data_IF_405463829913
#
_entry.id   IF_405463829913
#
_cell.length_a   1.000
_cell.length_b   1.000
_cell.length_c   1.000
_cell.angle_alpha   90.00
_cell.angle_beta   90.00
_cell.angle_gamma   90.00
#
_symmetry.space_group_name_H-M   'P 1'
#
loop_
_entity.id
_entity.type
_entity.pdbx_description
1 polymer ?
#
# COMPACT_ATOMS: atom_id res chain seq x y z
N UNK A 1 3.89 4.67 -36.52
CA UNK A 1 2.57 5.21 -35.80
C UNK A 1 3.61 6.23 -35.16
N UNK A 2 2.70 7.41 -34.93
CA UNK A 2 3.72 8.54 -34.49
C UNK A 2 3.54 7.94 -32.72
N UNK A 3 4.19 8.25 -32.06
CA UNK A 3 4.35 7.80 -30.78
C UNK A 3 3.69 9.28 -30.07
N UNK A 4 3.86 10.76 -30.16
CA UNK A 4 3.68 11.48 -29.63
C UNK A 4 2.44 12.00 -28.98
N UNK A 5 1.52 11.04 -29.54
CA UNK A 5 -0.22 10.71 -28.63
C UNK A 5 -0.16 10.12 -27.62
N UNK A 6 0.96 8.68 -27.28
CA UNK A 6 0.55 8.13 -26.09
C UNK A 6 1.34 9.12 -24.78
N UNK A 7 0.73 8.95 -23.45
CA UNK A 7 0.91 9.75 -22.22
C UNK A 7 2.28 9.21 -21.55
N UNK A 8 3.17 9.50 -21.24
CA UNK A 8 4.82 9.54 -20.59
C UNK A 8 4.68 9.52 -18.95
N UNK A 9 4.43 7.91 -18.44
CA UNK A 9 4.22 7.41 -17.18
C UNK A 9 5.41 6.97 -16.52
N UNK A 10 5.72 7.42 -15.42
CA UNK A 10 7.19 6.67 -14.38
C UNK A 10 6.14 6.57 -13.40
N UNK A 11 6.16 5.06 -12.77
CA UNK A 11 6.26 4.25 -11.61
C UNK A 11 7.44 4.84 -10.74
N UNK A 12 7.39 5.11 -9.86
CA UNK A 12 8.85 5.39 -9.25
C UNK A 12 8.68 4.74 -7.75
N UNK A 13 9.60 3.25 -7.41
CA UNK A 13 9.38 2.59 -6.28
C UNK A 13 10.76 2.44 -5.13
N UNK A 14 10.70 3.02 -3.94
CA UNK A 14 11.65 2.96 -3.26
C UNK A 14 11.97 1.45 -2.85
N UNK A 15 13.05 0.94 -3.20
CA UNK A 15 13.71 -0.73 -3.30
C UNK A 15 14.04 -0.68 -1.05
N UNK A 16 13.38 -1.99 -0.89
CA UNK A 16 13.33 -2.24 0.38
C UNK A 16 13.24 -1.12 1.55
N UNK A 17 12.80 0.05 1.13
CA UNK A 17 12.49 1.19 1.81
C UNK A 17 12.94 1.01 3.32
N UNK A 18 11.93 0.64 4.03
CA UNK A 18 12.10 1.10 5.38
C UNK A 18 13.70 0.37 5.67
N UNK A 19 13.73 -0.76 5.25
CA UNK A 19 15.14 -1.52 5.54
C UNK A 19 16.37 -0.94 5.00
N UNK A 20 16.36 -0.34 3.72
CA UNK A 20 17.25 0.73 2.98
C UNK A 20 17.62 1.86 3.82
N UNK A 21 16.27 2.45 4.61
CA UNK A 21 16.53 3.78 5.47
C UNK A 21 17.49 3.33 6.51
N UNK A 22 17.00 2.33 7.67
CA UNK A 22 18.18 1.71 8.70
C UNK A 22 19.30 1.08 8.28
N UNK A 23 19.59 0.71 6.96
CA UNK A 23 20.57 0.51 6.58
C UNK A 23 21.66 1.70 6.07
N UNK A 24 20.93 2.45 5.76
CA UNK A 24 21.94 4.28 5.51
C UNK A 24 21.74 5.01 6.40
N UNK A 25 21.02 4.79 7.44
CA UNK A 25 21.35 5.78 9.12
C UNK A 25 22.19 4.84 9.93
N UNK A 26 22.19 3.25 9.66
CA UNK A 26 23.19 2.55 10.50
C UNK A 26 24.46 1.75 9.90
N UNK A 27 25.68 2.23 9.57
CA UNK A 27 26.70 1.57 8.24
C UNK A 27 26.52 0.34 8.98
N UNK A 28 26.21 -0.22 10.60
CA UNK A 28 26.85 -1.56 10.58
C UNK A 28 25.73 -2.75 10.06
N UNK A 29 24.98 -1.97 10.27
CA UNK A 29 23.51 -2.96 9.02
C UNK A 29 23.94 -3.18 7.96
N UNK A 30 24.64 -2.84 7.15
CA UNK A 30 25.10 -2.68 5.64
C UNK A 30 25.43 -3.62 5.63
N UNK A 31 24.92 -4.60 4.23
CA UNK A 31 25.06 -6.08 3.65
C UNK A 31 24.48 -6.99 4.71
N UNK A 32 24.25 -6.93 5.63
CA UNK A 32 23.68 -7.87 6.63
C UNK A 32 22.06 -8.10 6.58
N UNK A 33 21.83 -9.24 6.62
CA UNK A 33 20.48 -9.56 6.44
C UNK A 33 19.08 -8.77 7.41
N UNK A 34 18.63 -7.84 6.92
CA UNK A 34 18.11 -7.43 8.24
C UNK A 34 16.37 -7.31 7.70
N UNK A 35 15.39 -6.95 9.08
CA UNK A 35 13.88 -7.15 9.04
C UNK A 35 13.77 -6.10 9.61
N UNK A 36 12.77 -4.84 9.24
CA UNK A 36 12.18 -4.12 10.24
C UNK A 36 10.66 -5.01 10.71
N UNK A 37 10.73 -4.72 11.81
CA UNK A 37 9.72 -5.27 12.40
C UNK A 37 10.40 -5.91 13.84
N UNK A 38 9.68 -6.62 14.76
CA UNK A 38 9.73 -6.55 16.29
C UNK A 38 9.38 -8.21 16.17
N UNK A 39 10.56 -9.00 16.02
CA UNK A 39 10.96 -10.22 16.95
C UNK A 39 9.93 -10.80 18.04
N UNK A 40 8.99 -10.78 17.89
CA UNK A 40 7.41 -11.03 18.87
C UNK A 40 6.69 -12.09 18.12
N UNK A 41 5.94 -13.11 19.14
CA UNK A 41 4.98 -14.53 18.69
C UNK A 41 3.96 -13.84 17.26
N UNK A 42 3.72 -12.30 17.63
CA UNK A 42 2.57 -11.59 16.41
C UNK A 42 3.51 -10.53 15.64
N UNK A 43 4.83 -10.79 15.21
CA UNK A 43 5.77 -9.82 15.24
C UNK A 43 5.22 -10.04 13.84
N UNK A 44 5.34 -9.38 12.22
CA UNK A 44 5.51 -9.27 11.18
C UNK A 44 6.50 -8.32 10.66
N UNK A 45 6.99 -8.76 9.43
CA UNK A 45 8.26 -8.12 8.80
C UNK A 45 7.50 -7.11 8.27
N UNK A 46 8.01 -5.65 8.64
CA UNK A 46 7.17 -4.45 7.48
C UNK A 46 7.97 -4.55 6.44
N UNK A 47 9.36 -4.49 6.15
CA UNK A 47 10.44 -4.78 4.76
C UNK A 47 11.43 -5.43 5.57
N UNK A 48 12.07 -6.26 4.66
CA UNK A 48 13.14 -6.61 4.15
C UNK A 48 14.16 -6.35 3.30
N UNK A 49 15.40 -6.05 3.90
CA UNK A 49 16.80 -5.81 3.02
C UNK A 49 17.19 -7.17 1.82
N UNK A 50 17.59 -6.95 1.10
CA UNK A 50 17.98 -7.51 -0.27
C UNK A 50 18.79 -9.06 -0.21
N UNK A 51 19.55 -8.28 1.37
CA UNK A 51 19.87 -9.90 1.70
C UNK A 51 19.28 -10.60 2.46
N UNK A 52 18.48 -10.40 3.15
CA UNK A 52 17.50 -11.04 4.11
C UNK A 52 16.19 -11.99 2.49
N UNK A 53 16.38 -11.19 1.39
CA UNK A 53 15.03 -11.73 0.59
C UNK A 53 15.85 -12.38 0.26
N UNK A 54 17.49 -12.98 -0.08
CA UNK A 54 17.61 -14.06 -0.63
C UNK A 54 17.61 -15.71 -0.06
N UNK A 55 17.47 -15.04 1.58
CA UNK A 55 16.85 -16.53 1.96
C UNK A 55 15.44 -16.42 2.07
N UNK A 56 14.21 -15.67 1.29
CA UNK A 56 13.45 -15.82 1.15
C UNK A 56 12.01 -14.89 2.22
N UNK A 57 13.11 -14.17 2.52
CA UNK A 57 11.88 -13.44 3.76
C UNK A 57 11.26 -12.35 2.96
N UNK A 58 10.32 -11.80 3.33
CA UNK A 58 9.43 -11.19 2.43
C UNK A 58 8.60 -10.01 3.04
N UNK A 59 8.04 -8.81 2.95
CA UNK A 59 7.68 -8.12 3.91
C UNK A 59 6.04 -8.97 4.15
N UNK A 60 5.24 -8.53 5.06
CA UNK A 60 4.00 -9.15 5.45
C UNK A 60 4.55 -10.55 6.42
N UNK A 61 5.47 -11.48 6.25
CA UNK A 61 5.84 -12.14 6.65
C UNK A 61 5.76 -12.61 8.12
N UNK A 62 4.85 -13.58 8.92
CA UNK A 62 5.86 -13.76 10.15
C UNK A 62 6.60 -13.49 10.90
N UNK A 63 7.10 -12.87 12.00
CA UNK A 63 8.62 -12.66 12.30
C UNK A 63 9.16 -13.86 12.43
N UNK A 64 8.71 -15.12 13.29
CA UNK A 64 8.84 -16.48 13.45
C UNK A 64 9.37 -17.15 12.23
N UNK A 65 8.59 -17.15 10.88
CA UNK A 65 8.56 -17.99 9.49
C UNK A 65 9.72 -17.19 9.22
N UNK A 66 9.94 -15.70 9.16
CA UNK A 66 11.60 -15.22 8.88
C UNK A 66 12.49 -15.48 9.35
N UNK A 67 12.57 -15.91 11.00
CA UNK A 67 13.95 -16.29 11.50
C UNK A 67 14.03 -17.39 11.11
N UNK A 68 13.22 -18.41 11.00
CA UNK A 68 13.39 -19.87 10.56
C UNK A 68 14.08 -19.52 9.23
N UNK A 69 14.27 -19.00 8.20
CA UNK A 69 14.32 -18.87 7.01
C UNK A 69 15.50 -18.20 6.91
N UNK A 70 15.86 -17.45 7.65
CA UNK A 70 17.10 -16.74 7.84
C UNK A 70 17.87 -16.55 9.28
N UNK A 71 18.49 -17.66 9.78
CA UNK A 71 19.15 -17.48 11.54
C UNK A 71 19.76 -16.58 11.72
N UNK A 72 20.46 -15.73 11.08
CA UNK A 72 21.55 -14.24 11.27
C UNK A 72 20.47 -13.43 11.03
N UNK A 73 19.21 -13.50 10.75
CA UNK A 73 18.30 -12.49 10.48
C UNK A 73 18.33 -11.65 11.54
N UNK A 74 18.45 -9.66 10.95
CA UNK A 74 18.76 -9.03 12.16
C UNK A 74 17.48 -8.38 12.41
N UNK A 75 16.27 -8.28 13.51
CA UNK A 75 15.16 -7.30 13.77
C UNK A 75 15.77 -6.08 14.13
N UNK A 76 14.99 -5.08 13.69
CA UNK A 76 14.92 -3.54 13.91
C UNK A 76 13.78 -3.25 13.85
N UNK A 77 13.71 -2.33 15.33
CA UNK A 77 12.32 -1.98 15.44
C UNK A 77 12.41 -0.57 14.27
N UNK A 78 10.82 -0.68 13.83
CA UNK A 78 10.42 0.24 12.19
C UNK A 78 10.73 1.48 13.35
N UNK A 79 11.82 2.81 12.59
CA UNK A 79 11.21 3.94 13.02
C UNK A 79 10.37 5.08 12.16
N UNK A 80 8.97 4.98 12.13
CA UNK A 80 8.19 5.83 11.18
C UNK A 80 8.14 7.41 11.12
N UNK A 81 8.86 8.12 11.97
CA UNK A 81 8.97 9.25 11.65
C UNK A 81 10.20 9.40 10.13
N UNK A 82 11.12 8.46 10.63
CA UNK A 82 12.41 8.92 9.91
C UNK A 82 12.36 8.53 8.32
N UNK A 83 10.96 7.79 8.44
CA UNK A 83 10.39 6.79 6.83
C UNK A 83 9.98 7.99 6.28
N UNK A 84 8.84 8.62 7.21
CA UNK A 84 8.08 9.74 6.79
C UNK A 84 9.28 10.75 6.10
N UNK A 85 10.55 11.12 6.72
CA UNK A 85 11.00 12.33 6.29
C UNK A 85 11.86 11.77 5.45
N UNK A 86 12.48 10.88 5.21
CA UNK A 86 13.00 10.80 3.47
C UNK A 86 12.12 10.59 2.48
N UNK A 87 10.74 9.68 3.14
CA UNK A 87 9.42 9.99 2.25
C UNK A 87 9.27 11.48 1.34
N UNK A 88 9.43 12.23 2.42
CA UNK A 88 9.06 13.62 2.24
C UNK A 88 10.18 14.46 1.29
N UNK A 89 11.46 13.87 1.70
CA UNK A 89 12.32 14.36 1.23
C UNK A 89 12.86 13.94 -0.64
N UNK A 90 12.21 12.64 -0.71
CA UNK A 90 11.99 11.83 -1.80
C UNK A 90 11.09 12.69 -2.85
N UNK A 91 10.12 12.51 -2.13
CA UNK A 91 8.66 13.21 -3.24
C UNK A 91 9.04 15.15 -3.89
N UNK A 92 10.11 15.76 -2.55
CA UNK A 92 10.48 17.27 -3.57
C UNK A 92 11.28 16.89 -4.48
N UNK A 93 12.22 15.88 -4.41
CA UNK A 93 12.79 15.34 -5.40
C UNK A 93 12.10 15.28 -7.22
N UNK A 94 11.26 14.52 -6.70
CA UNK A 94 9.87 13.93 -7.82
C UNK A 94 9.18 15.59 -8.45
N UNK A 95 8.92 16.36 -7.49
CA UNK A 95 8.12 17.77 -7.63
C UNK A 95 8.95 18.46 -8.68
N UNK A 96 10.59 18.75 -8.46
CA UNK A 96 11.35 19.00 -9.73
C UNK A 96 10.56 18.97 -10.98
N UNK A 97 10.54 17.80 -11.23
CA UNK A 97 10.19 16.97 -12.93
C UNK A 97 9.22 17.21 -13.27
N UNK A 98 7.79 17.13 -12.21
CA UNK A 98 6.58 17.11 -12.98
C UNK A 98 5.87 17.70 -11.42
N UNK A 99 4.30 18.52 -11.82
CA UNK A 99 3.92 18.89 -10.94
C UNK A 99 2.32 17.22 -10.67
N UNK A 100 2.54 16.69 -11.85
CA UNK A 100 1.21 15.53 -11.94
C UNK A 100 2.13 14.53 -11.22
N UNK A 101 2.07 13.83 -9.98
CA UNK A 101 2.78 13.41 -8.76
C UNK A 101 1.61 12.57 -8.56
N UNK A 102 1.02 11.15 -7.81
CA UNK A 102 0.02 10.55 -7.74
C UNK A 102 0.88 9.49 -6.52
N UNK A 103 0.58 9.98 -5.16
CA UNK A 103 1.33 9.46 -4.07
C UNK A 103 0.49 8.28 -4.32
N UNK A 104 0.93 7.06 -4.44
CA UNK A 104 0.48 5.36 -3.84
C UNK A 104 0.27 4.86 -2.41
N UNK A 105 2.03 5.33 -2.27
CA UNK A 105 1.86 4.44 -0.75
C UNK A 105 3.09 5.82 -0.14
N UNK A 106 3.79 5.37 1.10
CA UNK A 106 5.34 6.41 1.67
C UNK A 106 6.44 6.46 0.86
N UNK A 107 6.26 5.12 -0.45
CA UNK A 107 7.22 4.42 -0.58
C UNK A 107 7.38 4.52 -2.65
N UNK A 108 6.13 4.73 -3.30
CA UNK A 108 6.21 5.13 -4.15
C UNK A 108 4.78 5.87 -5.33
N UNK A 109 5.31 6.37 -5.85
CA UNK A 109 4.33 7.18 -6.93
C UNK A 109 4.60 7.26 -8.43
N UNK A 110 3.60 6.90 -9.44
CA UNK A 110 3.09 7.89 -10.32
C UNK A 110 3.31 9.30 -10.52
N UNK A 111 4.09 9.62 -11.86
CA UNK A 111 4.59 10.66 -12.33
C UNK A 111 3.86 10.95 -13.84
N UNK A 112 3.08 11.64 -14.37
CA UNK A 112 2.78 12.18 -15.57
C UNK A 112 3.73 13.39 -16.24
N UNK A 113 4.42 12.94 -17.29
CA UNK A 113 5.69 13.56 -17.55
C UNK A 113 5.42 13.62 -19.10
N UNK A 114 4.37 13.89 -19.26
CA UNK A 114 4.17 14.00 -21.11
C UNK A 114 4.11 15.39 -21.38
N UNK A 115 3.98 16.28 -20.44
CA UNK A 115 4.12 17.53 -21.27
C UNK A 115 5.60 18.31 -20.91
N UNK A 116 6.38 17.76 -20.01
CA UNK A 116 7.70 18.10 -19.87
C UNK A 116 8.95 17.14 -20.35
N UNK A 117 8.45 15.91 -21.09
CA UNK A 117 9.65 14.88 -21.56
C UNK A 117 10.32 15.14 -22.88
N UNK A 118 9.72 16.33 -23.56
CA UNK A 118 10.73 17.05 -24.58
C UNK A 118 11.81 17.81 -24.03
N UNK A 119 11.84 17.69 -23.17
CA UNK A 119 13.04 19.04 -22.39
C UNK A 119 13.95 18.15 -22.03
N UNK A 120 13.85 17.43 -21.90
CA UNK A 120 14.87 15.69 -21.09
C UNK A 120 15.34 15.03 -22.55
N UNK A 121 14.67 15.16 -23.61
CA UNK A 121 14.93 14.29 -24.77
C UNK A 121 14.15 12.92 -24.85
N UNK A 122 14.03 11.89 -23.42
CA UNK A 122 13.12 11.49 -23.39
C UNK A 122 12.47 10.86 -22.09
N UNK A 123 11.35 9.99 -21.69
CA UNK A 123 11.17 9.96 -20.30
C UNK A 123 11.74 9.20 -19.42
N UNK A 124 12.53 8.48 -20.29
CA UNK A 124 13.50 7.26 -19.43
C UNK A 124 14.70 8.31 -19.09
N UNK A 125 15.04 9.40 -19.69
CA UNK A 125 16.19 10.14 -18.95
C UNK A 125 15.81 10.99 -17.69
N UNK A 126 14.62 11.39 -17.79
CA UNK A 126 13.47 11.89 -16.09
C UNK A 126 13.73 11.11 -15.27
N UNK A 127 13.26 9.49 -15.77
CA UNK A 127 13.46 8.48 -14.72
C UNK A 127 15.08 8.57 -14.48
N UNK A 128 16.01 8.43 -14.94
CA UNK A 128 17.40 8.35 -14.88
C UNK A 128 17.94 9.99 -13.80
N UNK A 129 17.54 10.72 -14.12
CA UNK A 129 17.64 11.75 -13.51
C UNK A 129 17.47 11.72 -11.60
N UNK A 130 16.11 11.38 -11.58
CA UNK A 130 15.35 11.05 -10.18
C UNK A 130 16.61 10.17 -10.02
N UNK A 131 16.61 8.78 -10.37
CA UNK A 131 17.12 7.90 -9.69
C UNK A 131 18.79 8.28 -9.29
N UNK A 132 19.45 9.28 -9.85
CA UNK A 132 20.63 9.62 -9.13
C UNK A 132 20.14 11.23 -8.10
N UNK A 133 19.58 11.78 -8.14
CA UNK A 133 19.18 12.86 -7.28
C UNK A 133 18.70 12.10 -6.03
N UNK A 134 17.86 11.16 -5.73
CA UNK A 134 17.52 10.13 -4.64
C UNK A 134 18.49 9.53 -4.68
N UNK A 135 19.36 8.56 -5.31
CA UNK A 135 20.93 8.33 -4.52
C UNK A 135 21.57 9.21 -3.86
N UNK A 136 21.82 10.21 -4.65
CA UNK A 136 23.08 11.39 -4.24
C UNK A 136 22.41 12.39 -3.12
N UNK A 137 20.49 12.47 -2.96
CA UNK A 137 20.58 13.76 -1.80
C UNK A 137 19.81 13.13 -0.86
N UNK A 138 19.25 11.58 -1.05
CA UNK A 138 18.54 11.17 0.25
C UNK A 138 19.23 9.60 0.41
N UNK A 139 20.29 9.52 -0.75
CA UNK A 139 21.08 8.15 -0.35
C UNK A 139 20.33 6.77 -0.14
N UNK A 140 19.12 6.98 -0.75
CA UNK A 140 18.28 5.72 -1.32
C UNK A 140 18.37 5.44 -2.62
N UNK A 141 18.01 4.03 -2.95
CA UNK A 141 17.91 3.19 -4.23
C UNK A 141 16.22 3.23 -4.53
N UNK A 142 16.13 3.73 -5.94
CA UNK A 142 14.90 3.65 -6.54
C UNK A 142 14.20 2.86 -7.89
N UNK A 143 13.86 2.04 -7.91
CA UNK A 143 13.39 1.53 -9.19
C UNK A 143 12.32 2.20 -10.04
N UNK A 144 12.86 2.59 -11.45
CA UNK A 144 11.77 3.16 -12.30
C UNK A 144 11.25 2.27 -13.36
N UNK A 145 9.60 1.97 -13.81
CA UNK A 145 9.18 1.55 -14.45
C UNK A 145 8.66 3.05 -15.84
N UNK A 146 8.72 2.81 -16.69
CA UNK A 146 8.12 3.66 -17.42
C UNK A 146 7.41 3.23 -18.93
N UNK A 147 6.16 4.01 -19.01
CA UNK A 147 5.67 3.48 -20.25
C UNK A 147 4.54 4.51 -20.07
N UNK A 148 3.46 3.86 -20.97
CA UNK A 148 2.37 4.89 -21.33
C UNK A 148 1.19 4.94 -20.83
N UNK A 149 0.72 4.17 -19.57
CA UNK A 149 -0.40 4.13 -18.95
C UNK A 149 0.28 3.68 -17.38
N UNK A 150 -0.38 3.39 -16.28
CA UNK A 150 -0.32 3.37 -14.87
C UNK A 150 0.26 2.04 -14.53
N UNK A 151 -0.51 0.97 -15.47
CA UNK A 151 -0.57 -0.44 -15.43
C UNK A 151 0.90 -1.13 -15.88
N UNK A 152 1.25 -0.43 -17.05
CA UNK A 152 2.21 -0.62 -17.60
C UNK A 152 3.92 -0.36 -16.63
N UNK A 153 3.58 1.00 -16.56
CA UNK A 153 4.72 1.77 -15.68
C UNK A 153 4.85 0.89 -14.42
N UNK A 154 3.49 0.54 -13.54
CA UNK A 154 3.70 -0.26 -12.37
C UNK A 154 4.46 -1.82 -12.63
N UNK A 155 4.31 -2.57 -13.44
CA UNK A 155 4.68 -3.44 -13.46
C UNK A 155 6.40 -3.80 -14.20
N UNK A 156 6.55 -2.56 -14.83
CA UNK A 156 8.17 -2.34 -15.84
C UNK A 156 8.47 -1.86 -13.95
N UNK A 157 8.26 -1.19 -13.52
CA UNK A 157 9.20 -0.95 -12.20
C UNK A 157 9.61 -2.01 -11.18
N UNK A 158 9.32 -2.89 -11.37
CA UNK A 158 9.10 -4.36 -10.79
C UNK A 158 10.11 -5.34 -11.06
N UNK A 159 10.28 -5.06 -12.07
CA UNK A 159 10.65 -6.01 -13.64
C UNK A 159 12.24 -6.02 -13.29
N UNK A 160 13.37 -5.79 -13.09
CA UNK A 160 14.53 -5.33 -12.62
C UNK A 160 14.67 -4.81 -11.17
N UNK A 161 14.33 -5.18 -10.49
CA UNK A 161 14.35 -4.75 -8.85
C UNK A 161 15.94 -5.49 -8.83
N UNK A 162 16.73 -4.85 -7.57
CA UNK A 162 16.75 -3.96 -7.20
C UNK A 162 17.16 -2.55 -8.17
N UNK A 163 17.57 -1.58 -8.07
CA UNK A 163 18.12 -0.45 -9.00
C UNK A 163 17.22 -0.46 -10.40
N UNK A 164 16.75 -0.87 -10.56
CA UNK A 164 16.19 -1.57 -12.26
C UNK A 164 15.61 -0.06 -12.10
N UNK A 165 15.76 -0.27 -14.02
CA UNK A 165 15.39 1.45 -15.14
C UNK A 165 14.56 0.15 -15.82
N UNK A 166 12.98 0.10 -16.40
CA UNK A 166 12.66 -0.50 -17.10
C UNK A 166 11.59 0.54 -18.45
N UNK A 167 11.74 0.27 -19.73
CA UNK A 167 10.95 0.64 -20.50
C UNK A 167 10.06 -0.54 -20.94
N UNK A 168 8.30 0.08 -21.06
CA UNK A 168 7.64 -1.05 -21.96
C UNK A 168 6.79 0.01 -22.82
N UNK A 169 7.41 -0.17 -23.91
CA UNK A 169 6.99 0.46 -24.99
C UNK A 169 5.75 0.31 -25.64
N UNK A 170 4.91 1.06 -26.09
CA UNK A 170 3.86 0.85 -26.93
C UNK A 170 3.46 -0.23 -28.25
N UNK A 171 4.72 -0.81 -28.86
CA UNK A 171 4.74 -1.76 -29.87
C UNK A 171 5.32 -3.29 -29.27
N UNK A 172 5.65 -2.78 -27.58
CA UNK A 172 6.14 -4.34 -27.25
C UNK A 172 5.28 -4.87 -26.39
N UNK A 173 4.24 -3.58 -26.24
CA UNK A 173 3.51 -4.22 -24.74
C UNK A 173 2.61 -4.84 -24.86
N UNK A 174 1.88 -5.63 -25.83
CA UNK A 174 1.39 -6.57 -25.96
C UNK A 174 1.89 -8.15 -26.04
N UNK A 175 3.24 -8.11 -26.81
CA UNK A 175 4.28 -9.36 -26.80
C UNK A 175 4.61 -9.58 -25.08
N UNK A 176 4.95 -8.43 -24.15
CA UNK A 176 5.41 -8.67 -22.79
C UNK A 176 4.22 -8.92 -22.10
N UNK A 177 2.89 -8.68 -22.12
CA UNK A 177 1.85 -8.83 -21.18
C UNK A 177 1.19 -10.08 -21.74
N UNK A 178 1.59 -10.67 -23.13
CA UNK A 178 0.92 -12.32 -23.50
C UNK A 178 1.81 -13.31 -22.59
N UNK A 179 3.43 -12.79 -22.07
CA UNK A 179 3.98 -13.42 -21.10
C UNK A 179 4.19 -13.21 -20.19
N UNK A 180 3.41 -12.73 -19.64
CA UNK A 180 3.03 -12.09 -17.68
C UNK A 180 2.68 -13.04 -17.27
N UNK A 181 3.19 -13.73 -16.30
CA UNK A 181 2.36 -14.72 -15.10
C UNK A 181 1.55 -13.66 -14.60
N UNK A 182 0.07 -14.38 -14.90
CA UNK A 182 -1.22 -13.38 -13.79
C UNK A 182 -1.00 -13.09 -12.75
N UNK A 183 0.06 -13.60 -11.66
CA UNK A 183 0.27 -13.48 -10.45
C UNK A 183 1.66 -12.04 -10.64
N UNK A 184 1.86 -11.84 -11.46
CA UNK A 184 2.61 -10.35 -11.64
C UNK A 184 1.85 -9.44 -12.05
N UNK A 185 0.41 -9.41 -12.29
CA UNK A 185 -0.52 -8.63 -12.75
C UNK A 185 -0.90 -7.35 -11.86
N UNK A 186 -0.86 -6.23 -11.96
CA UNK A 186 -1.45 -5.38 -11.15
C UNK A 186 -2.82 -5.90 -10.04
N UNK A 187 -2.77 -6.07 -8.81
CA UNK A 187 -4.22 -6.57 -8.49
C UNK A 187 -4.71 -7.88 -7.98
N UNK A 188 -3.73 -8.31 -8.68
CA UNK A 188 -3.71 -10.20 -8.78
C UNK A 188 -2.99 -10.49 -7.56
N UNK A 189 -3.99 -10.33 -6.42
CA UNK A 189 -3.01 -11.32 -5.36
C UNK A 189 -2.70 -12.49 -5.29
N UNK A 190 -1.99 -13.84 -4.09
CA UNK A 190 -1.90 -15.21 -3.98
C UNK A 190 -4.05 -16.10 -4.30
N UNK A 191 -4.85 -15.54 -3.70
CA UNK A 191 -5.89 -16.16 -3.96
C UNK A 191 -6.70 -15.80 -5.32
N UNK A 192 -6.17 -14.55 -5.79
CA UNK A 192 -6.93 -14.33 -7.46
C UNK A 192 -5.91 -14.86 -8.37
N UNK A 193 -4.62 -15.51 -8.15
CA UNK A 193 -4.24 -15.95 -8.78
C UNK A 193 -4.50 -17.50 -8.76
N UNK A 194 -4.51 -17.70 -7.61
CA UNK A 194 -5.02 -19.69 -7.67
C UNK A 194 -6.49 -19.54 -8.44
N UNK A 195 -7.61 -18.97 -7.90
CA UNK A 195 -8.52 -18.96 -8.83
C UNK A 195 -7.88 -18.72 -10.21
N UNK A 196 -7.84 -17.91 -11.07
CA UNK A 196 -7.30 -18.01 -12.20
C UNK A 196 -6.72 -18.63 -12.95
N UNK A 197 -5.48 -19.38 -12.25
CA UNK A 197 -4.53 -20.77 -12.60
C UNK A 197 -5.91 -22.08 -12.07
N UNK A 198 -6.77 -22.04 -11.57
CA UNK A 198 -7.56 -23.12 -11.73
C UNK A 198 -8.91 -23.38 -12.95
N UNK A 199 -9.17 -22.09 -13.61
CA UNK A 199 -9.46 -21.38 -14.38
C UNK A 199 -8.73 -21.78 -15.68
N UNK A 200 -7.70 -22.06 -15.72
CA UNK A 200 -6.63 -22.29 -16.81
C UNK A 200 -6.51 -20.73 -17.35
N UNK A 201 -5.88 -20.06 -16.84
CA UNK A 201 -5.53 -18.68 -17.22
C UNK A 201 -4.01 -18.40 -16.35
N UNK A 202 -2.64 -18.54 -16.76
CA UNK A 202 -1.55 -18.82 -16.34
C UNK A 202 -1.02 -17.61 -16.40
N UNK A 203 -1.34 -17.10 -17.56
CA UNK A 203 -0.61 -15.56 -18.31
C UNK A 203 -1.21 -14.86 -18.95
N UNK A 204 -0.83 -13.66 -18.99
CA UNK A 204 -2.00 -12.23 -19.40
C UNK A 204 -2.47 -12.93 -20.70
N UNK A 205 -1.56 -14.07 -21.75
CA UNK A 205 -2.39 -13.92 -23.61
C UNK A 205 -3.37 -14.95 -22.69
N UNK A 206 -3.32 -15.85 -22.03
CA UNK A 206 -4.68 -16.59 -21.59
C UNK A 206 -5.70 -15.57 -20.82
N UNK A 207 -5.41 -14.80 -20.15
CA UNK A 207 -6.57 -13.52 -19.76
C UNK A 207 -6.89 -12.82 -20.71
N UNK A 208 -6.36 -12.70 -21.62
CA UNK A 208 -6.77 -11.60 -22.76
C UNK A 208 -7.64 -13.13 -24.13
N UNK A 209 -7.30 -14.25 -23.97
CA UNK A 209 -8.45 -14.38 -24.32
C UNK A 209 -9.88 -14.95 -24.00
N UNK A 210 -10.15 -14.30 -22.52
CA UNK A 210 -11.32 -14.47 -22.17
C UNK A 210 -12.17 -13.37 -22.31
N UNK A 211 -13.55 -13.90 -22.48
CA UNK A 211 -14.39 -12.82 -22.85
C UNK A 211 -14.46 -11.73 -21.62
N UNK A 212 -15.17 -10.68 -21.98
CA UNK A 212 -15.47 -9.69 -20.54
C UNK A 212 -16.65 -10.63 -19.81
N UNK A 213 -17.52 -10.64 -19.96
CA UNK A 213 -18.55 -11.32 -19.26
C UNK A 213 -18.09 -12.64 -18.52
N UNK A 214 -17.34 -13.31 -18.64
CA UNK A 214 -16.49 -14.48 -18.26
C UNK A 214 -15.68 -13.87 -16.75
N UNK A 215 -15.03 -12.86 -17.16
CA UNK A 215 -13.90 -12.45 -16.38
C UNK A 215 -14.76 -11.27 -15.50
N UNK A 216 -15.96 -10.59 -15.90
CA UNK A 216 -16.74 -10.01 -14.78
C UNK A 216 -17.79 -10.99 -13.82
N UNK A 217 -18.20 -12.10 -14.83
CA UNK A 217 -18.89 -13.39 -13.38
C UNK A 217 -17.71 -13.74 -12.86
N UNK A 218 -16.79 -14.05 -13.13
CA UNK A 218 -15.56 -14.73 -12.18
C UNK A 218 -14.85 -14.04 -11.15
N UNK A 219 -14.96 -12.63 -11.37
CA UNK A 219 -13.98 -11.53 -10.71
C UNK A 219 -14.92 -10.45 -10.12
N UNK A 220 -16.20 -10.40 -10.31
CA UNK A 220 -16.94 -9.20 -10.28
C UNK A 220 -16.60 -7.75 -10.96
N UNK A 221 -16.54 -7.07 -10.40
CA UNK A 221 -15.80 -5.45 -10.97
C UNK A 221 -14.50 -5.65 -11.04
N UNK A 222 -13.63 -6.57 -10.74
CA UNK A 222 -12.20 -6.52 -11.21
C UNK A 222 -12.31 -7.41 -12.29
N UNK A 223 -13.07 -7.71 -12.66
CA UNK A 223 -12.63 -8.15 -14.26
C UNK A 223 -12.80 -7.48 -15.32
N UNK A 224 -13.42 -6.06 -15.19
CA UNK A 224 -13.29 -5.68 -16.55
C UNK A 224 -12.08 -4.57 -16.40
N UNK A 225 -11.04 -4.57 -14.82
CA UNK A 225 -9.60 -4.26 -14.66
C UNK A 225 -8.65 -5.43 -15.58
N UNK A 226 -8.97 -6.29 -15.29
CA UNK A 226 -8.06 -7.78 -16.14
C UNK A 226 -8.38 -7.63 -17.36
N UNK A 227 -9.86 -7.93 -17.90
CA UNK A 227 -9.68 -7.88 -19.11
C UNK A 227 -8.92 -6.29 -20.03
N UNK A 228 -9.07 -5.50 -19.40
CA UNK A 228 -8.49 -3.84 -20.13
C UNK A 228 -6.82 -4.38 -19.60
N UNK A 229 -6.46 -4.77 -18.34
CA UNK A 229 -5.39 -4.90 -18.22
C UNK A 229 -4.02 -5.67 -19.24
N UNK A 230 -5.06 -6.99 -19.85
CA UNK A 230 -4.61 -7.94 -20.56
C UNK A 230 -4.26 -7.31 -22.09
N UNK A 231 -5.02 -6.33 -22.09
CA UNK A 231 -5.04 -5.81 -23.43
C UNK A 231 -4.18 -4.33 -23.98
N UNK A 232 -3.48 -4.12 -22.39
CA UNK A 232 -2.65 -3.18 -22.27
C UNK A 232 -3.41 -1.26 -22.39
N UNK A 233 -4.08 -1.59 -22.03
CA UNK A 233 -5.49 -0.54 -21.62
C UNK A 233 -5.42 -0.03 -20.36
N UNK A 234 -5.01 1.11 -19.88
CA UNK A 234 -5.61 1.56 -18.56
C UNK A 234 -5.26 3.09 -18.77
N UNK A 235 -6.40 3.65 -18.85
CA UNK A 235 -6.95 5.21 -19.41
C UNK A 235 -6.50 6.23 -17.72
N UNK A 236 -7.23 5.29 -16.67
CA UNK A 236 -6.54 5.97 -15.71
C UNK A 236 -5.82 7.59 -15.09
N UNK A 237 -6.45 8.52 -15.32
CA UNK A 237 -5.09 9.62 -14.92
C UNK A 237 -4.17 9.49 -13.60
N UNK A 238 -2.91 10.28 -13.90
CA UNK A 238 -2.41 10.60 -12.50
C UNK A 238 -3.61 11.41 -11.71
N UNK A 239 -3.60 10.84 -10.48
CA UNK A 239 -4.43 12.32 -9.75
C UNK A 239 -3.15 12.69 -9.15
N UNK A 240 -3.51 14.16 -8.50
CA UNK A 240 -2.48 14.43 -7.67
C UNK A 240 -3.24 14.61 -6.43
N UNK A 241 -4.50 14.66 -6.20
CA UNK A 241 -5.70 14.83 -4.94
C UNK A 241 -6.27 13.63 -4.47
N UNK A 242 -6.14 12.89 -3.09
CA UNK A 242 -6.41 11.85 -2.39
C UNK A 242 -7.59 12.35 -1.35
N UNK A 243 -8.80 11.86 -1.78
CA UNK A 243 -9.91 12.58 -0.39
C UNK A 243 -9.63 11.21 0.53
N UNK A 244 -9.42 11.07 1.72
CA UNK A 244 -9.78 10.00 2.55
C UNK A 244 -10.73 9.78 2.83
N UNK A 245 -11.05 8.25 2.82
CA UNK A 245 -12.61 8.47 2.74
C UNK A 245 -13.15 7.68 4.21
N UNK A 246 -11.63 7.47 5.26
CA UNK A 246 -11.75 7.24 6.57
C UNK A 246 -10.47 7.36 7.10
N UNK A 247 -10.84 7.54 8.68
CA UNK A 247 -9.92 7.87 9.54
C UNK A 247 -9.64 6.26 10.88
N UNK A 248 -9.20 5.52 10.55
CA UNK A 248 -9.47 4.55 11.81
C UNK A 248 -8.13 4.18 12.66
N UNK A 249 -8.00 3.41 13.79
CA UNK A 249 -6.97 3.13 14.74
C UNK A 249 -7.50 1.60 14.99
N UNK A 250 -6.65 0.71 14.93
CA UNK A 250 -7.01 -0.89 15.22
C UNK A 250 -4.92 -1.51 16.25
N UNK A 251 -5.53 -2.14 17.11
CA UNK A 251 -4.74 -3.04 17.49
C UNK A 251 -4.86 -4.33 17.98
N UNK A 252 -3.44 -5.24 17.45
CA UNK A 252 -3.68 -6.85 17.34
C UNK A 252 -3.02 -6.84 18.73
N UNK A 253 -4.01 -7.35 19.73
CA UNK A 253 -3.47 -7.56 21.32
C UNK A 253 -2.43 -8.54 21.32
N UNK A 254 -1.62 -8.74 22.44
CA UNK A 254 -0.17 -9.21 22.31
C UNK A 254 -0.22 -11.20 22.77
N UNK A 255 -2.01 -11.17 23.91
CA UNK A 255 -2.73 -12.42 23.83
C UNK A 255 -4.27 -12.26 23.26
N UNK A 256 -5.01 -13.59 23.03
CA UNK A 256 -5.86 -13.47 22.84
C UNK A 256 -7.14 -13.40 23.97
N UNK A 257 -8.17 -12.41 23.97
CA UNK A 257 -8.72 -11.79 25.36
C UNK A 257 -10.32 -12.07 25.16
N UNK A 258 -10.81 -12.30 25.90
CA UNK A 258 -12.03 -12.90 26.35
C UNK A 258 -13.02 -12.21 27.17
N UNK A 259 -12.15 -11.22 27.84
CA UNK A 259 -12.61 -10.60 29.19
C UNK A 259 -13.40 -9.31 28.59
N UNK A 260 -14.71 -9.31 28.44
CA UNK A 260 -15.16 -7.56 27.91
C UNK A 260 -15.06 -6.89 28.44
N UNK A 261 -14.41 -6.44 29.54
CA UNK A 261 -14.10 -5.43 30.52
C UNK A 261 -12.31 -4.86 29.74
N UNK A 262 -11.87 -5.86 29.58
CA UNK A 262 -10.46 -5.57 28.95
C UNK A 262 -10.50 -5.29 27.70
N UNK A 263 -11.29 -5.51 27.01
CA UNK A 263 -12.13 -5.13 25.68
C UNK A 263 -12.44 -4.04 25.25
N UNK A 264 -13.55 -3.42 26.53
CA UNK A 264 -13.47 -1.86 26.76
C UNK A 264 -12.95 -1.06 27.03
N UNK A 265 -11.63 -1.36 28.05
CA UNK A 265 -10.30 -0.64 28.16
C UNK A 265 -9.62 -0.17 26.56
N UNK A 266 -9.69 -1.94 26.02
CA UNK A 266 -8.92 -1.51 24.82
C UNK A 266 -9.69 -0.56 23.93
N UNK A 267 -10.68 -0.36 23.72
CA UNK A 267 -11.84 0.25 22.76
C UNK A 267 -11.52 2.03 23.33
N UNK A 268 -11.63 2.23 24.82
CA UNK A 268 -11.27 3.30 25.41
C UNK A 268 -10.12 4.16 25.21
N UNK A 269 -8.89 3.42 24.91
CA UNK A 269 -7.37 3.51 24.51
C UNK A 269 -7.65 3.90 22.64
N UNK A 270 -8.04 3.40 22.23
CA UNK A 270 -8.21 3.30 20.54
C UNK A 270 -9.32 4.16 20.71
N UNK A 271 -9.93 4.88 21.28
CA UNK A 271 -11.27 5.80 21.10
C UNK A 271 -10.11 7.25 21.19
N UNK A 272 -9.13 7.17 21.96
CA UNK A 272 -7.98 8.18 22.23
C UNK A 272 -7.14 8.69 20.73
N UNK A 273 -7.03 7.72 20.53
CA UNK A 273 -5.69 7.80 19.48
C UNK A 273 -6.50 7.87 18.12
N UNK A 274 -7.96 7.62 18.33
CA UNK A 274 -8.81 7.70 16.97
C UNK A 274 -8.74 9.40 16.83
N UNK A 275 -9.08 10.13 18.10
CA UNK A 275 -9.58 11.70 18.24
C UNK A 275 -8.35 12.44 17.78
N UNK A 276 -7.15 11.77 17.95
CA UNK A 276 -5.90 12.21 17.90
C UNK A 276 -5.93 11.98 16.22
N UNK A 277 -5.87 11.45 15.90
CA UNK A 277 -5.82 11.29 14.54
C UNK A 277 -7.08 12.05 13.05
N UNK A 278 -8.22 12.20 14.07
CA UNK A 278 -9.40 12.72 13.31
C UNK A 278 -9.29 14.35 13.47
N UNK A 279 -8.14 15.03 14.86
CA UNK A 279 -8.31 16.12 14.97
C UNK A 279 -7.40 16.47 14.01
N UNK A 280 -5.85 15.46 13.50
CA UNK A 280 -5.07 15.64 13.05
C UNK A 280 -5.08 15.95 11.44
N UNK A 281 -6.08 15.27 11.24
CA UNK A 281 -6.45 14.92 9.35
C UNK A 281 -7.82 15.80 9.21
N UNK A 282 -8.31 16.62 10.21
CA UNK A 282 -9.47 17.27 9.90
C UNK A 282 -10.95 16.87 9.52
N UNK A 283 -10.64 15.23 10.07
CA UNK A 283 -11.89 14.12 9.53
C UNK A 283 -12.90 14.76 10.23
N UNK A 284 -14.31 14.62 9.61
CA UNK A 284 -15.46 14.69 9.96
C UNK A 284 -16.14 13.58 9.56
N UNK A 285 -16.96 12.53 10.27
CA UNK A 285 -17.69 11.66 9.50
C UNK A 285 -19.09 11.15 10.03
N UNK A 286 -19.65 10.22 9.70
CA UNK A 286 -21.47 10.00 10.09
C UNK A 286 -21.19 8.71 10.32
N UNK A 287 -20.23 7.73 10.07
CA UNK A 287 -20.22 6.01 10.05
C UNK A 287 -19.34 5.72 11.29
N UNK A 288 -19.78 5.01 12.05
CA UNK A 288 -18.38 4.33 13.02
C UNK A 288 -18.63 2.96 12.89
N UNK A 289 -17.35 2.20 12.39
CA UNK A 289 -17.18 1.26 11.97
C UNK A 289 -16.34 0.34 13.65
N UNK A 290 -16.80 -0.85 14.34
CA UNK A 290 -16.14 -1.53 15.07
C UNK A 290 -15.53 -2.88 14.70
N UNK A 291 -14.34 -2.90 14.12
CA UNK A 291 -13.61 -4.18 13.88
C UNK A 291 -13.27 -5.56 14.83
N UNK A 292 -13.72 -6.59 14.70
CA UNK A 292 -13.15 -7.22 15.70
C UNK A 292 -12.47 -8.97 14.49
N UNK A 293 -11.38 -9.33 15.21
CA UNK A 293 -10.84 -10.27 14.32
C UNK A 293 -10.73 -11.29 15.68
N UNK A 294 -11.47 -12.78 15.66
CA UNK A 294 -11.04 -13.51 16.18
C UNK A 294 -9.91 -14.63 16.58
N UNK A 295 -9.39 -15.15 17.56
CA UNK A 295 -7.98 -15.60 17.62
C UNK A 295 -8.00 -16.86 16.21
N UNK A 296 -9.04 -17.17 15.33
CA UNK A 296 -9.07 -18.23 14.65
C UNK A 296 -8.92 -17.68 13.20
N UNK A 297 -8.88 -15.99 13.02
CA UNK A 297 -8.95 -14.98 11.84
C UNK A 297 -10.07 -14.58 10.91
N UNK A 298 -11.02 -15.10 11.68
CA UNK A 298 -12.24 -14.51 11.53
C UNK A 298 -12.52 -13.15 11.60
N UNK A 299 -13.05 -12.29 11.08
CA UNK A 299 -13.48 -10.97 10.96
C UNK A 299 -14.98 -10.81 10.96
N UNK A 300 -15.04 -9.67 11.67
CA UNK A 300 -16.58 -9.35 11.89
C UNK A 300 -16.55 -7.66 12.16
N UNK A 301 -17.22 -7.23 11.27
CA UNK A 301 -17.35 -5.87 11.41
C UNK A 301 -18.99 -5.45 11.85
N UNK A 302 -19.37 -4.14 12.45
CA UNK A 302 -20.02 -3.87 12.84
C UNK A 302 -20.24 -2.30 12.90
N UNK A 303 -21.53 -1.46 12.15
CA UNK A 303 -21.34 -0.05 11.35
C UNK A 303 -22.80 0.79 12.28
N UNK A 304 -22.13 1.38 13.02
CA UNK A 304 -23.57 2.38 13.15
C UNK A 304 -23.21 3.91 12.25
N UNK A 305 -24.56 4.55 11.94
CA UNK A 305 -24.24 5.42 11.20
C UNK A 305 -25.28 6.20 11.86
N UNK A 306 -24.93 7.22 11.63
CA UNK A 306 -25.29 9.22 12.98
C UNK A 306 -25.95 10.15 11.99
N UNK A 307 -27.46 10.98 12.40
CA UNK A 307 -27.41 12.12 11.48
C UNK A 307 -26.44 13.14 11.95
N UNK A 308 -25.29 12.88 13.77
CA UNK A 308 -24.31 13.93 13.59
C UNK A 308 -23.59 13.21 13.20
N UNK A 309 -21.87 13.95 13.18
CA UNK A 309 -20.84 13.48 13.48
C UNK A 309 -20.27 12.92 14.47
N UNK A 310 -19.11 12.28 14.52
CA UNK A 310 -18.87 11.38 15.41
C UNK A 310 -17.85 11.96 15.73
N UNK A 311 -17.69 13.44 16.64
CA UNK A 311 -16.36 14.23 16.94
C UNK A 311 -16.32 14.39 18.44
N UNK A 312 -17.17 13.52 18.85
CA UNK A 312 -16.34 13.62 20.57
C UNK A 312 -16.61 12.30 21.23
N UNK A 313 -15.15 11.98 21.82
CA UNK A 313 -14.69 11.04 22.39
C UNK A 313 -16.08 9.90 23.04
N UNK A 314 -16.57 10.73 23.85
CA UNK A 314 -17.89 10.20 24.66
C UNK A 314 -18.98 9.52 23.69
N UNK A 315 -18.95 10.16 22.91
CA UNK A 315 -20.21 9.30 21.58
C UNK A 315 -18.95 8.49 20.78
N UNK A 316 -18.37 8.63 20.50
CA UNK A 316 -17.42 7.40 20.02
C UNK A 316 -17.51 6.31 20.54
N UNK A 317 -17.31 6.18 22.17
CA UNK A 317 -16.72 5.18 22.83
C UNK A 317 -17.78 4.56 23.28
N UNK A 318 -19.10 5.35 23.61
CA UNK A 318 -19.80 5.02 23.63
C UNK A 318 -20.92 3.70 22.99
N UNK A 319 -20.89 4.21 21.31
CA UNK A 319 -21.23 3.36 20.27
C UNK A 319 -20.30 2.66 20.05
N UNK A 320 -18.99 2.67 20.23
CA UNK A 320 -18.18 1.79 19.82
C UNK A 320 -18.56 0.12 21.19
N UNK A 321 -18.89 0.51 22.09
CA UNK A 321 -18.94 -0.91 23.12
C UNK A 321 -20.50 -0.92 23.00
N UNK A 322 -21.41 0.06 22.57
CA UNK A 322 -22.62 -1.10 22.07
C UNK A 322 -22.81 -1.96 21.13
N UNK A 323 -21.53 -1.43 20.13
CA UNK A 323 -21.65 -2.24 18.63
C UNK A 323 -20.72 -3.21 19.06
N UNK A 324 -19.62 -3.63 20.23
CA UNK A 324 -19.30 -4.61 20.60
C UNK A 324 -20.03 -5.50 21.36
N UNK A 325 -21.02 -5.22 22.53
CA UNK A 325 -22.06 -5.87 23.12
C UNK A 325 -22.83 -7.11 22.14
N UNK A 326 -23.22 -6.13 20.90
CA UNK A 326 -24.02 -7.20 20.00
C UNK A 326 -23.23 -8.12 19.07
N UNK A 327 -21.89 -8.43 19.25
CA UNK A 327 -21.02 -9.20 18.75
C UNK A 327 -21.44 -10.93 19.51
N UNK A 328 -21.85 -11.80 19.00
CA UNK A 328 -21.73 -13.02 19.36
C UNK A 328 -20.61 -13.09 19.74
N UNK A 329 -19.85 -13.75 20.81
CA UNK A 329 -18.30 -13.96 20.81
C UNK A 329 -18.53 -15.69 20.51
N UNK A 330 -19.39 -16.51 20.93
CA UNK A 330 -19.34 -17.88 20.46
C UNK A 330 -18.37 -18.35 21.34
N UNK A 331 -17.62 -18.42 22.55
CA UNK A 331 -16.53 -18.60 23.15
C UNK A 331 -15.32 -18.72 22.36
N UNK A 332 -15.18 -17.91 21.37
CA UNK A 332 -14.08 -17.48 20.55
C UNK A 332 -13.17 -15.99 21.33
N UNK A 333 -11.88 -16.10 21.66
CA UNK A 333 -11.29 -14.92 22.14
C UNK A 333 -10.75 -14.05 21.20
N UNK A 334 -10.56 -12.71 20.98
CA UNK A 334 -10.67 -11.25 20.37
C UNK A 334 -9.03 -11.21 20.06
N UNK A 335 -8.40 -11.56 18.70
CA UNK A 335 -7.23 -11.32 18.57
C UNK A 335 -6.77 -9.67 17.60
N UNK A 336 -7.79 -9.29 17.66
CA UNK A 336 -7.57 -7.65 16.85
C UNK A 336 -8.84 -7.06 17.47
N UNK A 337 -8.85 -5.72 17.86
CA UNK A 337 -10.26 -4.66 18.00
C UNK A 337 -9.76 -3.18 16.92
N UNK A 338 -10.80 -2.95 16.41
CA UNK A 338 -10.37 -1.86 15.82
C UNK A 338 -11.58 -0.88 15.38
N UNK A 339 -11.48 0.49 15.46
CA UNK A 339 -12.48 1.32 15.51
C UNK A 339 -12.31 2.48 14.15
N UNK A 340 -13.30 3.11 12.99
CA UNK A 340 -13.28 3.45 12.31
C UNK A 340 -14.18 4.50 11.91
N UNK A 341 -13.94 5.91 11.44
CA UNK A 341 -15.02 6.71 11.93
C UNK A 341 -14.86 6.79 9.63
N UNK A 342 -16.25 6.52 9.20
CA UNK A 342 -16.41 7.27 8.03
C UNK A 342 -17.63 7.68 7.43
N UNK A 343 -17.83 7.93 6.11
CA UNK A 343 -18.92 8.20 5.52
C UNK A 343 -18.74 9.72 5.71
N UNK A 344 -17.56 10.47 5.45
CA UNK A 344 -16.88 12.02 5.32
C UNK A 344 -18.04 12.79 4.99
N UNK A 345 -17.90 14.21 6.02
CA UNK A 345 -18.92 15.22 5.55
C UNK A 345 -17.92 15.45 4.41
N UNK A 346 -18.82 15.43 2.99
CA UNK A 346 -18.58 16.79 2.12
C UNK A 346 -18.49 18.11 2.30
N UNK A 347 -17.07 18.91 2.78
CA UNK A 347 -17.24 20.12 3.04
C UNK A 347 -16.66 20.60 1.21
N UNK A 348 -17.62 21.65 0.92
CA UNK A 348 -17.37 22.55 -0.47
C UNK A 348 -16.24 22.98 -0.33
N UNK A 349 -15.33 22.01 -1.51
CA UNK A 349 -14.30 22.00 -2.51
C UNK A 349 -13.97 23.24 -2.41
N UNK A 350 -13.40 23.82 -1.75
CA UNK A 350 -12.35 25.03 -1.75
C UNK A 350 -10.88 25.28 -1.44
N UNK A 351 -10.70 24.22 -0.56
CA UNK A 351 -9.12 24.60 0.50
C UNK A 351 -8.58 23.21 1.16
N UNK A 352 -8.14 22.37 0.32
CA UNK A 352 -7.48 21.90 1.26
C UNK A 352 -6.10 21.02 0.07
N UNK A 353 -5.25 21.63 0.17
CA UNK A 353 -3.67 21.18 -0.34
C UNK A 353 -3.09 21.03 1.13
N UNK A 354 -3.10 19.83 2.02
CA UNK A 354 -2.47 19.20 2.91
C UNK A 354 -1.53 18.02 2.51
N UNK A 355 -0.17 18.14 2.53
CA UNK A 355 0.13 16.78 2.38
C UNK A 355 0.43 15.96 3.73
N UNK A 356 -0.42 15.85 4.45
CA UNK A 356 -0.62 14.93 5.34
C UNK A 356 -1.06 13.44 5.66
N UNK A 357 -1.36 13.44 4.76
CA UNK A 357 -1.66 11.91 4.33
C UNK A 357 -1.29 10.68 4.17
N UNK A 358 0.06 10.50 4.91
CA UNK A 358 0.84 9.34 4.80
C UNK A 358 0.62 8.37 6.06
N UNK A 359 -0.42 9.07 6.89
CA UNK A 359 -0.77 8.02 8.29
C UNK A 359 -1.31 6.60 7.86
N UNK A 360 -2.26 6.47 6.45
CA UNK A 360 -2.96 5.39 6.72
C UNK A 360 -2.09 4.13 5.98
N UNK A 361 -1.03 4.40 5.66
CA UNK A 361 0.15 3.59 4.72
C UNK A 361 0.89 2.94 5.73
N UNK A 362 0.93 3.35 7.15
CA UNK A 362 1.69 2.04 7.54
C UNK A 362 1.08 0.51 8.13
N UNK A 363 1.69 -0.12 7.63
CA UNK A 363 1.74 -1.73 7.98
C UNK A 363 1.26 -1.64 9.58
N UNK A 364 0.64 -2.40 9.88
CA UNK A 364 0.29 -3.15 11.67
C UNK A 364 1.37 -3.23 12.18
N UNK A 365 2.16 -2.37 12.32
CA UNK A 365 3.43 -2.17 13.31
C UNK A 365 3.09 -2.05 15.00
N UNK A 366 2.98 -2.53 15.58
CA UNK A 366 2.90 -2.79 17.26
C UNK A 366 2.30 -4.18 17.32
#
# INVERSE_FOLDING_TARGET
MNFDNYRRILHLDLDAFFASVEQRDNPSLQGKAIAVGLNSARGVVASASYEARKFGVRSAMPSSVAARLCPNLIFVPGRMDEYKKASAEVFEIFSRYTNLIEQVSIDEAFLDVTDVWRDYGYAMEIAKLIKEDVRREVGLIISAGVSYNKFLAKIASDWRKPDGLCVIHPNAALKFIDRLPVKAIWGVGPVTSQKMEALGIFTGKDLREKDLSFLVEQFGSSGLSYYNFARCIDDRPVRTERIRKQASAEITLSKDEGNLNKLEDTLSELTDYLMTRLRKNDFLGRSLTLKVRFHNFKTITRTQTSNSVFNEKSQILKTAESLLEKIDFNHQTVRLLGIAIGNRLEEDTENMLNLGDMDELTPRLL
#
